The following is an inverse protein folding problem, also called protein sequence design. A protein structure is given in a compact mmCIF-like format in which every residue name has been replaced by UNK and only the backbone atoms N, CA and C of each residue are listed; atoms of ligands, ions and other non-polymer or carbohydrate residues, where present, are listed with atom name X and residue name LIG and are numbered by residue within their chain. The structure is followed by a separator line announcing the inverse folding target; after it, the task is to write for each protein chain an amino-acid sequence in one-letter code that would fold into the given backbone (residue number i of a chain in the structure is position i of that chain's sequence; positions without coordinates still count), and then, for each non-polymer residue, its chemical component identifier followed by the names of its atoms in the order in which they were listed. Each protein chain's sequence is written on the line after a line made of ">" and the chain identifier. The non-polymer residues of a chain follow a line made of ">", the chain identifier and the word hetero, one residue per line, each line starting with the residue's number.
data_IF_735252040572
#
_entry.id   IF_735252040572
#
_cell.length_a   1.000
_cell.length_b   1.000
_cell.length_c   1.000
_cell.angle_alpha   90.00
_cell.angle_beta   90.00
_cell.angle_gamma   90.00
#
_symmetry.space_group_name_H-M   'P 1'
#
loop_
_entity.id
_entity.type
_entity.pdbx_description
1 polymer ?
#
# COMPACT_ATOMS: atom_id res chain seq x y z
N UNK A 1 -56.83 36.82 20.07
CA UNK A 1 -56.71 35.92 19.12
C UNK A 1 -55.73 36.66 17.79
N UNK A 2 -55.41 37.49 17.70
CA UNK A 2 -54.47 38.10 16.73
C UNK A 2 -53.02 38.49 16.89
N UNK A 3 -53.11 38.38 18.75
CA UNK A 3 -51.62 38.21 19.15
C UNK A 3 -50.77 36.70 18.90
N UNK A 4 -51.50 36.06 19.08
CA UNK A 4 -51.08 34.88 18.44
C UNK A 4 -50.64 34.07 17.67
N UNK A 5 -51.06 34.69 16.58
CA UNK A 5 -50.80 34.49 14.94
C UNK A 5 -49.94 35.22 14.67
N UNK A 6 -49.53 36.67 15.57
CA UNK A 6 -48.24 37.15 14.88
C UNK A 6 -47.09 36.64 15.49
N UNK A 7 -46.93 36.09 16.61
CA UNK A 7 -46.11 35.79 17.02
C UNK A 7 -45.55 34.53 16.72
N UNK A 8 -46.27 33.67 16.18
CA UNK A 8 -46.45 32.44 15.42
C UNK A 8 -46.16 32.50 13.99
N UNK A 9 -46.11 33.43 13.25
CA UNK A 9 -45.72 34.27 12.14
C UNK A 9 -43.91 34.43 12.53
N UNK A 10 -44.18 35.59 13.27
CA UNK A 10 -42.31 36.02 13.33
C UNK A 10 -41.63 34.69 13.63
N UNK A 11 -41.66 33.56 14.49
CA UNK A 11 -41.13 32.72 15.16
C UNK A 11 -40.54 31.97 13.91
N UNK A 12 -41.25 31.83 13.15
CA UNK A 12 -41.72 30.33 11.56
C UNK A 12 -40.25 31.36 10.82
N UNK A 13 -40.76 32.77 11.33
CA UNK A 13 -39.66 33.28 10.07
C UNK A 13 -38.48 33.33 10.66
N UNK A 14 -38.38 33.48 11.69
CA UNK A 14 -36.69 33.67 12.57
C UNK A 14 -36.05 31.88 12.50
N UNK A 15 -37.24 31.40 12.81
CA UNK A 15 -36.45 29.77 12.91
C UNK A 15 -35.99 29.29 11.24
N UNK A 16 -37.07 30.14 10.04
CA UNK A 16 -36.50 30.25 8.73
C UNK A 16 -34.95 30.56 8.20
N UNK A 17 -35.28 31.93 8.47
CA UNK A 17 -33.78 32.33 8.94
C UNK A 17 -32.53 32.29 9.51
N UNK A 18 -32.47 31.86 10.49
CA UNK A 18 -31.62 30.80 11.43
C UNK A 18 -31.63 29.55 10.81
N UNK A 19 -31.94 28.71 10.50
CA UNK A 19 -31.99 27.56 8.91
C UNK A 19 -31.31 27.82 7.79
N UNK A 20 -31.65 29.28 7.12
CA UNK A 20 -31.04 29.68 6.19
C UNK A 20 -29.34 29.77 6.19
N UNK A 21 -29.47 30.63 7.63
CA UNK A 21 -27.81 31.26 7.76
C UNK A 21 -27.24 30.14 8.83
N UNK A 22 -27.47 29.01 9.03
CA UNK A 22 -27.35 28.11 10.02
C UNK A 22 -26.18 27.24 8.27
N UNK A 23 -27.22 26.55 7.02
CA UNK A 23 -26.78 26.38 6.17
C UNK A 23 -26.05 26.82 5.15
N UNK A 24 -25.76 27.99 5.25
CA UNK A 24 -24.77 29.46 4.37
C UNK A 24 -24.01 29.24 5.33
N UNK A 25 -23.85 29.22 6.34
CA UNK A 25 -22.48 29.11 7.61
C UNK A 25 -21.99 27.30 7.18
N UNK A 26 -22.23 26.09 7.63
CA UNK A 26 -22.20 25.16 6.97
C UNK A 26 -21.54 25.08 5.80
N UNK A 27 -21.93 25.58 4.75
CA UNK A 27 -21.65 25.41 3.43
C UNK A 27 -20.26 26.14 3.37
N UNK A 28 -20.05 27.18 3.77
CA UNK A 28 -19.11 28.12 3.97
C UNK A 28 -17.61 27.25 4.99
N UNK A 29 -18.22 26.61 6.00
CA UNK A 29 -17.34 25.98 6.46
C UNK A 29 -16.92 24.46 5.76
N UNK A 30 -17.91 23.83 5.21
CA UNK A 30 -17.55 22.96 4.24
C UNK A 30 -16.55 22.99 2.85
N UNK A 31 -16.99 24.48 2.51
CA UNK A 31 -15.64 24.98 1.24
C UNK A 31 -14.60 25.10 1.85
N UNK A 32 -14.18 25.87 2.80
CA UNK A 32 -12.83 26.51 3.79
C UNK A 32 -12.05 25.08 3.96
N UNK A 33 -12.86 23.84 4.12
CA UNK A 33 -12.12 22.38 4.58
C UNK A 33 -11.99 21.68 3.20
N UNK A 34 -12.87 22.24 2.33
CA UNK A 34 -12.10 21.11 0.68
C UNK A 34 -11.03 22.03 0.36
N UNK A 35 -11.02 23.19 0.45
CA UNK A 35 -9.99 23.96 -0.05
C UNK A 35 -8.55 23.75 0.68
N UNK A 36 -8.45 23.81 2.49
CA UNK A 36 -7.21 23.10 2.84
C UNK A 36 -6.96 21.91 2.71
N UNK A 37 -7.51 20.87 2.30
CA UNK A 37 -8.10 19.65 1.92
C UNK A 37 -6.59 19.71 0.58
N UNK A 38 -7.43 20.62 -0.17
CA UNK A 38 -6.81 20.72 -1.66
C UNK A 38 -5.74 21.24 -2.02
N UNK A 39 -4.88 21.61 -1.07
CA UNK A 39 -3.96 22.76 -0.85
C UNK A 39 -2.45 21.74 -1.35
N UNK A 40 -2.10 22.88 -2.43
CA UNK A 40 -0.85 22.17 -2.34
C UNK A 40 0.41 22.59 -1.14
N UNK A 41 -0.12 23.25 -0.62
CA UNK A 41 0.84 23.88 0.52
C UNK A 41 0.97 22.70 1.72
N UNK A 42 -0.36 22.06 1.84
CA UNK A 42 -0.72 20.80 2.52
C UNK A 42 0.04 19.52 1.87
N UNK A 43 0.31 19.13 0.43
CA UNK A 43 1.08 18.46 -0.11
C UNK A 43 2.48 18.58 -0.05
N UNK A 44 2.97 19.88 -0.22
CA UNK A 44 4.51 20.05 0.23
C UNK A 44 5.15 19.80 1.72
N UNK A 45 4.14 20.07 2.52
CA UNK A 45 4.51 19.30 4.00
C UNK A 45 4.36 18.21 4.48
N UNK A 46 3.31 17.48 3.84
CA UNK A 46 3.30 16.26 3.90
C UNK A 46 4.31 15.76 3.62
N UNK A 47 4.96 15.95 1.91
CA UNK A 47 6.03 15.65 1.00
C UNK A 47 7.39 15.71 2.16
N UNK A 48 7.70 16.99 2.61
CA UNK A 48 8.54 17.09 3.33
C UNK A 48 9.30 16.56 4.88
N UNK A 49 8.08 15.97 5.53
CA UNK A 49 7.71 15.51 6.75
C UNK A 49 7.70 13.83 6.74
N UNK A 50 7.48 13.29 5.29
CA UNK A 50 7.69 12.18 4.95
C UNK A 50 9.02 11.60 4.40
N UNK A 51 9.90 12.68 4.27
CA UNK A 51 11.16 12.62 4.03
C UNK A 51 11.93 12.27 5.11
N UNK A 52 11.50 13.73 5.98
CA UNK A 52 12.38 13.73 7.47
C UNK A 52 11.62 12.20 8.09
N UNK A 53 10.52 11.65 8.22
CA UNK A 53 10.27 10.69 9.07
C UNK A 53 11.38 9.19 8.14
N UNK A 54 11.16 9.14 6.69
CA UNK A 54 11.74 7.98 6.48
C UNK A 54 13.38 8.19 6.69
N UNK A 55 13.70 9.69 6.89
CA UNK A 55 15.75 9.82 7.40
C UNK A 55 15.61 8.93 8.51
N UNK A 56 14.64 9.72 9.49
CA UNK A 56 14.95 9.61 11.21
C UNK A 56 14.71 8.15 11.22
N UNK A 57 13.44 7.43 10.77
CA UNK A 57 13.61 5.27 10.73
C UNK A 57 14.77 4.97 10.44
N UNK A 58 15.29 4.89 9.01
CA UNK A 58 16.72 4.71 8.16
C UNK A 58 17.88 4.81 9.86
N UNK A 59 17.81 6.00 10.49
CA UNK A 59 18.73 6.19 11.54
C UNK A 59 18.61 5.00 12.34
N UNK A 60 17.21 5.24 13.02
CA UNK A 60 16.52 4.24 14.08
C UNK A 60 17.05 2.65 13.67
N UNK A 61 16.67 2.27 12.13
CA UNK A 61 16.80 0.87 11.75
C UNK A 61 18.07 -0.13 12.06
N UNK A 62 19.03 0.83 12.23
CA UNK A 62 20.36 0.10 12.89
C UNK A 62 20.62 -0.24 14.12
N UNK A 63 19.57 -0.15 15.04
CA UNK A 63 19.16 0.22 16.55
C UNK A 63 18.49 -1.16 16.78
N UNK A 64 17.25 -0.87 16.30
CA UNK A 64 16.12 -1.68 16.23
C UNK A 64 15.58 -2.45 15.31
N UNK A 65 16.55 -2.81 14.22
CA UNK A 65 16.12 -3.52 13.08
C UNK A 65 14.97 -3.21 12.24
N UNK A 66 15.25 -3.25 10.75
CA UNK A 66 14.10 -3.61 9.83
C UNK A 66 12.49 -3.58 10.45
N UNK A 67 12.07 -4.14 11.21
CA UNK A 67 10.91 -4.93 11.01
C UNK A 67 10.30 -3.75 12.48
N UNK A 68 10.86 -3.71 13.46
CA UNK A 68 10.28 -2.90 14.18
C UNK A 68 10.29 -1.16 13.99
N UNK A 69 11.14 -0.92 13.28
CA UNK A 69 11.32 0.75 12.40
C UNK A 69 10.33 0.57 11.61
N UNK A 70 9.75 -0.44 10.45
CA UNK A 70 8.50 -0.18 10.38
C UNK A 70 7.16 -0.11 10.81
N UNK A 71 7.05 -0.99 11.71
CA UNK A 71 6.05 -0.79 12.65
C UNK A 71 5.61 0.81 13.13
N UNK A 72 7.31 0.96 14.18
CA UNK A 72 7.41 2.25 14.81
C UNK A 72 6.79 3.56 13.87
N UNK A 73 7.49 3.67 13.08
CA UNK A 73 7.44 5.20 12.06
C UNK A 73 6.15 5.05 10.51
N UNK A 74 6.21 3.66 10.47
CA UNK A 74 5.57 3.87 8.95
C UNK A 74 4.07 3.26 9.05
N UNK A 75 3.75 2.23 10.22
CA UNK A 75 2.59 1.19 9.97
C UNK A 75 1.77 1.75 11.30
N UNK A 76 2.41 2.66 12.04
CA UNK A 76 1.48 3.49 12.96
C UNK A 76 0.97 5.07 12.62
N UNK A 77 0.06 5.53 13.46
CA UNK A 77 -0.59 6.69 13.13
C UNK A 77 0.06 7.44 13.93
N UNK A 78 0.50 7.27 15.38
CA UNK A 78 1.16 8.22 16.26
C UNK A 78 1.74 7.15 16.97
N UNK A 79 3.20 7.46 17.32
CA UNK A 79 4.20 6.75 17.63
C UNK A 79 5.32 7.63 18.53
N UNK A 80 6.17 7.22 19.38
CA UNK A 80 7.07 7.09 20.04
C UNK A 80 8.63 7.57 19.33
N UNK A 81 9.15 7.97 18.78
CA UNK A 81 10.15 7.91 18.03
C UNK A 81 11.27 8.04 19.48
N UNK A 82 12.47 7.15 19.24
CA UNK A 82 13.74 7.46 19.86
C UNK A 82 14.83 7.65 19.15
N UNK A 83 14.89 9.20 19.49
CA UNK A 83 16.14 9.81 18.56
C UNK A 83 17.64 10.28 19.78
N UNK A 84 18.93 9.81 19.64
CA UNK A 84 19.60 10.03 20.68
C UNK A 84 19.09 9.34 22.00
N UNK A 85 18.46 8.31 22.27
CA UNK A 85 18.31 8.56 23.63
C UNK A 85 16.80 9.40 24.30
N UNK A 86 16.40 9.79 23.77
CA UNK A 86 15.15 10.60 23.93
C UNK A 86 13.89 10.29 22.91
N UNK A 87 12.62 9.79 23.61
CA UNK A 87 11.62 9.91 23.14
C UNK A 87 10.73 11.13 22.44
N UNK A 88 10.55 11.23 21.70
CA UNK A 88 9.50 12.98 21.40
C UNK A 88 8.04 11.88 20.43
N UNK A 89 7.14 12.34 20.30
CA UNK A 89 5.64 12.36 19.90
C UNK A 89 5.72 12.12 18.38
N UNK A 90 6.02 11.50 17.76
CA UNK A 90 5.89 11.38 15.94
C UNK A 90 4.49 11.13 15.42
N UNK A 91 4.03 11.74 13.95
CA UNK A 91 3.25 11.08 13.43
C UNK A 91 3.50 10.21 12.38
N UNK A 92 3.20 9.16 12.73
CA UNK A 92 3.23 7.81 11.95
C UNK A 92 3.34 7.66 10.92
N UNK A 93 3.52 6.70 9.35
CA UNK A 93 3.63 7.05 7.96
C UNK A 93 1.94 6.40 7.79
N UNK A 94 1.66 5.57 8.66
CA UNK A 94 -0.22 6.04 8.51
C UNK A 94 -0.59 6.91 8.15
N UNK A 95 -0.99 7.69 9.17
CA UNK A 95 -1.11 9.52 9.59
C UNK A 95 -1.28 10.03 8.28
N UNK A 96 0.64 9.93 7.81
CA UNK A 96 0.52 11.12 6.51
C UNK A 96 0.25 10.11 4.95
N UNK A 97 0.14 9.02 4.79
CA UNK A 97 -0.56 8.48 3.96
C UNK A 97 -2.57 8.30 3.65
N UNK A 98 -3.24 8.37 4.95
CA UNK A 98 -4.73 8.87 4.76
C UNK A 98 -4.78 10.41 4.56
N UNK A 99 -3.60 11.05 5.56
CA UNK A 99 -3.81 12.87 5.13
C UNK A 99 -3.44 13.16 3.64
N UNK A 100 -2.43 12.45 3.06
CA UNK A 100 -2.10 12.60 1.77
C UNK A 100 -3.20 11.71 0.65
N UNK A 101 -3.47 10.87 0.75
CA UNK A 101 -5.04 9.99 -0.06
C UNK A 101 -5.87 10.94 -0.35
N UNK A 102 -6.82 11.70 0.93
CA UNK A 102 -7.50 12.84 1.23
C UNK A 102 -7.45 13.73 0.10
N UNK A 103 -6.09 14.28 0.77
CA UNK A 103 -5.26 15.71 -0.26
C UNK A 103 -5.46 15.65 -1.51
N UNK A 104 -5.21 14.15 -1.99
CA UNK A 104 -4.96 13.75 -3.51
C UNK A 104 -6.03 13.55 -4.08
N UNK A 105 -7.18 13.10 -3.33
CA UNK A 105 -8.27 13.17 -3.15
C UNK A 105 -9.42 14.08 -4.07
N UNK A 106 -9.26 15.28 -2.96
CA UNK A 106 -9.87 16.23 -3.18
C UNK A 106 -8.79 17.71 -4.16
N UNK A 107 -7.98 17.12 -4.39
CA UNK A 107 -7.08 17.83 -5.71
C UNK A 107 -7.85 17.36 -6.94
N UNK A 108 -8.04 16.11 -7.05
CA UNK A 108 -8.41 15.33 -7.56
C UNK A 108 -9.98 15.82 -8.67
N UNK A 109 -10.84 16.21 -7.71
CA UNK A 109 -12.09 16.75 -7.57
C UNK A 109 -11.82 18.41 -8.44
N UNK A 110 -11.18 18.89 -7.87
CA UNK A 110 -11.04 20.51 -8.11
C UNK A 110 -10.22 20.74 -9.54
N UNK A 111 -9.71 19.53 -10.04
CA UNK A 111 -9.23 19.37 -11.49
C UNK A 111 -10.37 19.04 -12.37
N UNK A 112 -11.54 18.53 -12.14
CA UNK A 112 -12.55 18.18 -13.24
C UNK A 112 -13.93 19.68 -13.46
N UNK A 113 -12.96 20.43 -13.06
CA UNK A 113 -13.72 21.87 -13.68
C UNK A 113 -12.76 22.88 -14.65
N UNK A 114 -11.80 22.57 -15.09
CA UNK A 114 -10.94 22.50 -16.36
C UNK A 114 -10.69 21.87 -17.68
N UNK A 115 -12.07 21.58 -17.96
CA UNK A 115 -12.21 21.10 -19.16
C UNK A 115 -11.66 19.61 -19.72
N UNK A 116 -10.88 19.41 -20.75
CA UNK A 116 -10.41 18.34 -21.26
C UNK A 116 -9.20 18.00 -20.13
N UNK A 117 -8.47 19.17 -20.50
CA UNK A 117 -7.22 18.95 -19.50
C UNK A 117 -7.07 18.59 -18.47
N UNK A 118 -8.43 19.22 -17.63
CA UNK A 118 -9.23 19.01 -16.36
C UNK A 118 -9.47 17.78 -15.71
N UNK A 119 -10.03 16.97 -17.10
CA UNK A 119 -9.99 15.26 -16.68
C UNK A 119 -8.91 14.67 -16.59
N UNK A 120 -7.84 15.16 -17.62
CA UNK A 120 -6.52 14.39 -17.38
C UNK A 120 -5.93 14.69 -16.65
N UNK A 121 -5.83 15.31 -15.76
CA UNK A 121 -4.99 16.27 -14.09
C UNK A 121 -5.75 15.28 -13.18
N UNK A 122 -7.30 15.39 -13.19
CA UNK A 122 -7.90 14.26 -12.49
C UNK A 122 -8.12 12.98 -12.48
N UNK A 123 -7.93 12.56 -13.30
CA UNK A 123 -7.02 10.92 -13.54
C UNK A 123 -6.03 10.63 -12.93
N UNK A 124 -5.18 11.61 -13.02
CA UNK A 124 -3.35 11.69 -12.97
C UNK A 124 -3.89 11.28 -11.22
N UNK A 125 -4.22 12.50 -10.82
CA UNK A 125 -4.30 12.43 -9.46
C UNK A 125 -5.38 11.33 -8.39
N UNK A 126 -6.59 11.14 -9.27
CA UNK A 126 -7.02 10.14 -8.55
C UNK A 126 -6.10 8.71 -8.69
N UNK A 127 -5.58 8.18 -9.77
CA UNK A 127 -4.66 7.33 -9.87
C UNK A 127 -3.42 7.55 -8.76
N UNK A 128 -2.82 8.26 -8.76
CA UNK A 128 -2.01 8.41 -7.67
C UNK A 128 -2.66 7.95 -6.14
N UNK A 129 -3.98 8.35 -6.06
CA UNK A 129 -4.61 7.93 -4.73
C UNK A 129 -4.97 6.34 -4.80
N UNK A 130 -5.23 6.40 -6.02
CA UNK A 130 -5.54 4.72 -5.55
C UNK A 130 -3.94 3.84 -5.17
N UNK A 131 -3.01 4.38 -6.11
CA UNK A 131 -1.78 3.68 -5.66
C UNK A 131 -1.07 3.85 -4.64
N UNK A 132 -2.01 4.44 -3.92
CA UNK A 132 -1.53 4.72 -2.49
C UNK A 132 -2.41 3.88 -1.30
N UNK A 133 -3.79 3.80 -2.01
CA UNK A 133 -4.81 3.15 -1.43
C UNK A 133 -4.71 1.61 -1.63
N UNK A 134 -3.90 1.28 -2.53
CA UNK A 134 -3.56 0.15 -3.31
C UNK A 134 -2.42 -0.77 -2.49
N UNK A 135 -1.06 -0.12 -1.96
CA UNK A 135 0.16 0.25 -0.82
C UNK A 135 -0.93 -0.25 0.29
N UNK A 136 -1.84 0.21 0.72
CA UNK A 136 -2.29 -0.01 2.52
C UNK A 136 -3.30 -1.57 2.10
N UNK A 137 -3.50 -1.74 0.77
CA UNK A 137 -5.06 -2.95 0.78
C UNK A 137 -3.89 -4.25 0.57
N UNK A 138 -2.65 -3.74 0.02
CA UNK A 138 -2.08 -5.01 -0.17
C UNK A 138 -1.17 -5.37 1.53
N UNK A 139 -0.65 -4.77 2.06
CA UNK A 139 -0.79 -4.77 3.62
C UNK A 139 -1.45 -5.34 4.45
N UNK A 140 -2.72 -5.05 4.24
CA UNK A 140 -3.90 -6.00 4.78
C UNK A 140 -3.50 -7.28 3.96
N UNK A 141 -4.02 -7.44 3.01
CA UNK A 141 -4.43 -8.12 2.18
C UNK A 141 -3.29 -9.38 1.50
N UNK A 142 -2.28 -9.35 2.06
CA UNK A 142 -1.25 -10.22 1.54
C UNK A 142 -1.26 -10.91 3.09
N UNK A 143 -0.70 -12.66 2.48
CA UNK A 143 -0.71 -13.66 3.11
C UNK A 143 0.90 -13.96 2.85
N UNK A 144 1.79 -14.06 3.65
CA UNK A 144 3.24 -14.25 3.21
C UNK A 144 3.64 -15.40 4.42
N UNK A 145 3.85 -16.31 4.03
CA UNK A 145 4.61 -17.70 5.11
C UNK A 145 5.79 -18.28 4.03
N UNK A 146 6.70 -18.96 5.28
CA UNK A 146 8.09 -19.76 4.79
C UNK A 146 7.74 -21.28 5.18
N UNK A 147 8.44 -21.76 4.09
CA UNK A 147 8.06 -23.25 4.12
C UNK A 147 9.41 -23.57 4.32
N UNK A 148 9.95 -25.09 4.74
CA UNK A 148 11.31 -25.59 4.69
C UNK A 148 11.32 -26.74 4.48
N UNK A 149 11.74 -27.10 3.58
CA UNK A 149 11.72 -28.83 2.65
C UNK A 149 12.92 -29.11 2.52
N UNK A 150 12.85 -30.65 2.88
CA UNK A 150 14.37 -31.34 2.77
C UNK A 150 13.90 -32.39 1.00
N UNK A 151 14.74 -32.65 0.59
CA UNK A 151 14.72 -33.50 -0.76
C UNK A 151 13.59 -34.47 -0.22
N UNK A 152 12.45 -35.12 -1.59
CA UNK A 152 11.85 -35.81 -0.80
C UNK A 152 10.41 -35.66 -0.22
N UNK A 153 10.54 -34.48 0.82
CA UNK A 153 9.94 -34.22 1.72
C UNK A 153 8.82 -33.56 0.83
N UNK A 154 7.42 -33.63 1.59
CA UNK A 154 6.25 -32.94 1.28
C UNK A 154 5.68 -32.35 2.29
N UNK A 155 5.20 -31.20 1.87
CA UNK A 155 4.29 -30.31 3.11
C UNK A 155 3.47 -29.49 2.60
N UNK A 156 2.33 -28.94 2.92
CA UNK A 156 1.04 -28.40 2.85
C UNK A 156 1.13 -26.85 4.12
N UNK A 157 2.42 -27.01 4.50
CA UNK A 157 1.87 -25.91 6.37
C UNK A 157 3.06 -25.24 5.76
N UNK A 158 2.29 -23.69 5.99
CA UNK A 158 3.42 -22.34 6.07
C UNK A 158 3.24 -21.97 7.45
N UNK A 159 4.78 -21.48 7.87
CA UNK A 159 4.75 -20.96 8.77
C UNK A 159 5.17 -19.31 8.63
N UNK A 160 3.78 -18.63 9.57
CA UNK A 160 3.87 -17.37 9.20
C UNK A 160 3.84 -16.33 10.53
N UNK A 161 4.78 -15.36 10.38
CA UNK A 161 5.67 -14.68 11.27
C UNK A 161 4.87 -13.42 11.27
N UNK A 162 3.82 -13.46 12.00
CA UNK A 162 2.88 -11.50 12.38
C UNK A 162 3.34 -11.18 13.47
N UNK A 163 3.78 -9.80 13.71
CA UNK A 163 3.89 -9.22 15.19
C UNK A 163 4.45 -10.09 15.93
N UNK A 164 5.61 -10.97 15.53
CA UNK A 164 6.60 -11.43 16.40
C UNK A 164 6.11 -13.51 16.78
N UNK A 165 4.59 -12.95 16.42
CA UNK A 165 3.63 -14.22 16.77
C UNK A 165 3.82 -15.52 15.71
N UNK A 166 4.58 -16.76 15.57
CA UNK A 166 4.30 -17.53 14.87
C UNK A 166 3.19 -18.53 14.77
N UNK A 167 2.45 -18.45 13.36
CA UNK A 167 1.12 -19.29 13.52
C UNK A 167 1.40 -20.12 11.99
N UNK A 168 1.17 -21.38 12.04
CA UNK A 168 0.92 -22.11 10.96
C UNK A 168 -0.32 -21.88 9.93
N UNK A 169 -0.13 -21.86 8.67
CA UNK A 169 -1.45 -21.65 7.69
C UNK A 169 -1.13 -23.07 6.87
N UNK A 170 -2.00 -23.65 6.62
CA UNK A 170 -2.29 -24.66 5.49
C UNK A 170 -2.95 -24.25 4.24
N UNK A 171 -1.86 -24.76 2.88
CA UNK A 171 -2.47 -24.63 2.16
C UNK A 171 -3.09 -25.56 1.25
N UNK A 172 -3.74 -24.74 0.31
CA UNK A 172 -4.83 -25.97 -0.52
C UNK A 172 -4.37 -26.88 -1.77
N UNK A 173 -3.10 -27.13 -1.59
CA UNK A 173 -1.90 -27.86 -1.65
C UNK A 173 -0.87 -28.44 -1.26
N UNK A 174 -0.51 -29.22 -1.68
CA UNK A 174 1.00 -29.75 -0.96
C UNK A 174 2.28 -29.59 -2.16
N UNK A 175 3.39 -29.47 -1.53
CA UNK A 175 4.82 -28.90 -2.25
C UNK A 175 5.47 -30.21 -1.96
N UNK A 176 6.43 -31.02 -3.16
CA UNK A 176 7.30 -31.34 -2.67
C UNK A 176 8.18 -31.15 -3.40
N UNK A 177 9.42 -31.11 -2.50
CA UNK A 177 10.58 -30.74 -3.20
C UNK A 177 11.21 -32.06 -4.06
N UNK A 178 11.92 -31.85 -4.69
CA UNK A 178 12.23 -33.51 -6.02
C UNK A 178 13.68 -32.75 -5.48
N UNK A 179 14.38 -31.38 -5.94
CA UNK A 179 15.73 -31.55 -6.01
C UNK A 179 15.78 -30.25 -5.50
N UNK A 180 17.03 -29.98 -4.79
CA UNK A 180 17.82 -28.54 -4.92
C UNK A 180 19.06 -28.90 -4.94
N UNK A 181 19.33 -27.21 -5.67
CA UNK A 181 20.49 -27.20 -6.22
C UNK A 181 20.93 -25.92 -5.86
N UNK A 182 22.35 -26.00 -5.45
CA UNK A 182 23.24 -24.42 -4.86
C UNK A 182 24.44 -25.10 -6.21
N UNK A 183 24.88 -23.58 -6.76
CA UNK A 183 26.15 -23.58 -7.68
C UNK A 183 27.22 -22.31 -6.88
N UNK A 184 28.03 -22.88 -6.71
CA UNK A 184 28.94 -21.97 -6.05
C UNK A 184 30.12 -21.34 -7.00
N UNK A 185 30.59 -19.97 -6.36
CA UNK A 185 32.01 -19.69 -7.70
C UNK A 185 32.73 -20.56 -7.47
N UNK A 186 33.24 -20.40 -8.56
CA UNK A 186 34.94 -21.31 -8.66
C UNK A 186 35.64 -21.00 -7.70
N UNK A 187 36.02 -21.71 -6.90
CA UNK A 187 37.36 -21.95 -5.98
C UNK A 187 36.78 -20.95 -4.50
N UNK A 188 35.45 -21.05 -4.25
CA UNK A 188 34.77 -20.11 -3.28
C UNK A 188 33.83 -20.79 -2.46
N UNK A 189 33.08 -20.99 -1.68
CA UNK A 189 32.25 -21.67 -0.77
C UNK A 189 31.01 -20.65 -1.00
N UNK A 190 30.63 -19.66 -1.63
CA UNK A 190 30.32 -18.59 -1.75
C UNK A 190 29.01 -18.76 -2.62
N UNK A 191 28.07 -19.03 -2.18
CA UNK A 191 26.82 -19.14 -3.25
C UNK A 191 26.61 -18.65 -4.47
N UNK A 192 26.61 -18.92 -5.83
CA UNK A 192 26.36 -17.95 -6.85
C UNK A 192 24.93 -18.26 -7.29
N UNK A 193 23.84 -19.21 -7.26
CA UNK A 193 23.15 -19.57 -7.31
C UNK A 193 22.36 -20.77 -6.50
N UNK A 194 20.92 -20.53 -6.02
CA UNK A 194 20.38 -21.66 -5.91
C UNK A 194 18.99 -22.01 -6.21
N UNK A 195 18.81 -22.61 -6.65
CA UNK A 195 17.37 -23.29 -7.24
C UNK A 195 16.92 -24.64 -6.69
N UNK A 196 15.69 -24.88 -6.65
CA UNK A 196 14.51 -25.73 -5.85
C UNK A 196 13.74 -26.40 -7.07
N UNK A 197 13.60 -27.76 -7.72
CA UNK A 197 13.11 -28.39 -8.37
C UNK A 197 12.10 -28.85 -7.69
N UNK A 198 10.75 -28.22 -7.60
CA UNK A 198 9.34 -28.68 -6.92
C UNK A 198 7.87 -29.19 -7.87
N UNK A 199 7.37 -30.24 -7.00
CA UNK A 199 6.04 -30.42 -7.39
C UNK A 199 4.94 -30.22 -6.66
N UNK A 200 3.87 -29.22 -7.06
CA UNK A 200 2.65 -28.88 -6.78
C UNK A 200 1.92 -30.18 -7.21
N UNK A 201 0.99 -30.58 -5.83
CA UNK A 201 -0.07 -31.98 -5.72
C UNK A 201 -1.27 -30.92 -5.61
N UNK A 202 -2.19 -31.12 -6.54
CA UNK A 202 -3.23 -30.89 -6.37
C UNK A 202 -4.62 -32.15 -6.90
N UNK A 203 -5.29 -32.65 -5.99
CA UNK A 203 -6.27 -34.04 -6.19
C UNK A 203 -4.91 -35.00 -7.00
N UNK A 204 -5.84 -35.12 -8.26
CA UNK A 204 -4.64 -35.85 -9.41
C UNK A 204 -3.93 -34.91 -10.57
N UNK A 205 -3.59 -33.45 -10.06
CA UNK A 205 -2.72 -32.67 -11.23
C UNK A 205 -1.21 -32.70 -10.26
N UNK A 206 -0.13 -33.03 -10.87
CA UNK A 206 0.88 -32.77 -10.26
C UNK A 206 1.83 -31.80 -11.75
N UNK A 207 2.20 -30.19 -10.48
CA UNK A 207 2.77 -29.70 -11.72
C UNK A 207 4.49 -29.46 -11.40
N UNK A 208 4.90 -29.58 -12.23
CA UNK A 208 6.48 -29.50 -11.76
C UNK A 208 6.52 -27.79 -12.06
N UNK A 209 7.50 -27.39 -11.01
CA UNK A 209 8.07 -26.06 -11.79
C UNK A 209 9.65 -25.86 -11.08
N UNK A 210 10.22 -25.13 -11.35
CA UNK A 210 11.55 -24.77 -11.32
C UNK A 210 11.65 -23.44 -10.83
N UNK A 211 12.18 -23.18 -9.13
CA UNK A 211 12.14 -22.22 -8.70
C UNK A 211 13.28 -21.86 -8.67
N UNK A 212 14.11 -20.50 -8.80
CA UNK A 212 15.36 -20.20 -8.78
C UNK A 212 15.62 -18.61 -7.97
N UNK A 213 16.64 -18.12 -7.82
CA UNK A 213 16.60 -17.14 -7.39
C UNK A 213 16.46 -16.08 -8.50
N UNK A 214 15.79 -15.02 -8.15
CA UNK A 214 15.19 -14.23 -8.88
C UNK A 214 14.03 -14.87 -10.23
N UNK A 215 13.61 -15.65 -10.46
CA UNK A 215 12.67 -16.73 -10.90
C UNK A 215 11.91 -17.57 -9.98
N UNK A 216 10.65 -16.56 -9.64
CA UNK A 216 9.50 -17.35 -8.75
C UNK A 216 8.70 -18.27 -9.68
N UNK A 217 8.15 -19.51 -8.87
CA UNK A 217 6.99 -20.35 -9.72
C UNK A 217 5.86 -19.81 -8.78
N UNK A 218 4.38 -19.60 -9.86
CA UNK A 218 3.12 -19.25 -9.70
C UNK A 218 2.53 -20.79 -9.94
N UNK A 219 1.71 -20.48 -8.87
CA UNK A 219 0.78 -21.58 -8.79
C UNK A 219 -0.64 -21.83 -7.39
N UNK A 220 -2.23 -21.90 -8.08
CA UNK A 220 -3.13 -21.18 -7.49
C UNK A 220 -2.63 -20.21 -6.59
N UNK A 221 -2.67 -18.71 -7.28
CA UNK A 221 -2.53 -17.72 -7.25
C UNK A 221 -1.73 -17.47 -6.26
N UNK A 222 -0.79 -18.35 -5.49
CA UNK A 222 0.33 -18.39 -4.63
C UNK A 222 1.52 -18.19 -5.70
N UNK A 223 2.78 -17.57 -5.59
CA UNK A 223 4.33 -17.14 -5.96
C UNK A 223 4.61 -17.37 -4.66
N UNK A 224 5.93 -18.34 -5.58
CA UNK A 224 6.84 -19.05 -4.58
C UNK A 224 8.24 -18.60 -4.67
N UNK A 225 8.89 -18.17 -3.82
CA UNK A 225 10.00 -17.22 -3.73
C UNK A 225 11.72 -18.20 -3.12
N UNK A 226 12.67 -18.61 -3.83
CA UNK A 226 13.27 -19.24 -3.59
C UNK A 226 14.32 -18.34 -2.73
N UNK A 227 14.39 -18.04 -1.10
CA UNK A 227 14.84 -17.14 -0.59
C UNK A 227 16.15 -17.27 0.13
N UNK A 228 15.79 -18.79 0.85
CA UNK A 228 17.04 -19.06 1.57
C UNK A 228 17.27 -21.11 1.10
N UNK A 229 18.50 -20.98 2.27
CA UNK A 229 18.83 -22.28 2.42
C UNK A 229 19.49 -22.88 3.56
N UNK A 230 18.83 -23.38 4.27
CA UNK A 230 19.69 -24.04 5.65
C UNK A 230 20.46 -25.82 5.45
N UNK A 231 21.42 -26.12 6.32
CA UNK A 231 21.82 -27.35 6.75
C UNK A 231 23.20 -27.58 5.51
N UNK A 232 23.85 -26.28 4.91
CA UNK A 232 24.76 -26.64 4.37
C UNK A 232 24.23 -27.06 2.87
N UNK A 233 22.86 -26.85 2.40
CA UNK A 233 22.53 -26.68 1.04
C UNK A 233 21.40 -27.98 0.95
N UNK A 234 21.11 -29.11 2.23
CA UNK A 234 20.13 -30.17 2.29
C UNK A 234 18.72 -29.51 2.56
N UNK A 235 18.33 -28.37 2.72
CA UNK A 235 17.24 -27.87 3.01
C UNK A 235 16.61 -26.42 2.51
N UNK A 236 15.67 -26.74 1.65
CA UNK A 236 15.23 -25.43 0.92
C UNK A 236 14.15 -24.62 1.51
N UNK A 237 14.54 -23.15 1.50
CA UNK A 237 13.71 -22.28 2.34
C UNK A 237 13.18 -21.72 1.20
N UNK A 238 11.44 -21.73 0.57
CA UNK A 238 10.88 -21.07 0.16
C UNK A 238 9.76 -19.76 0.67
N UNK A 239 9.55 -18.59 0.25
CA UNK A 239 8.89 -17.70 0.31
C UNK A 239 7.18 -17.64 -0.16
N UNK A 240 6.20 -18.52 0.50
CA UNK A 240 4.82 -18.49 0.28
C UNK A 240 4.22 -17.25 -0.36
N UNK A 241 3.69 -16.46 -1.45
CA UNK A 241 3.23 -15.00 -0.92
C UNK A 241 2.23 -15.22 -1.80
N UNK A 242 0.47 -15.05 -1.00
CA UNK A 242 -0.74 -14.50 -2.14
C UNK A 242 -0.92 -13.20 -1.76
N UNK A 243 -1.27 -12.48 -2.75
CA UNK A 243 -1.97 -10.85 -2.82
C UNK A 243 -2.91 -10.88 -3.94
N UNK A 244 -4.24 -11.03 -3.16
CA UNK A 244 -5.46 -10.31 -4.07
C UNK A 244 -5.05 -9.24 -5.15
N UNK A 245 -4.78 -8.16 -4.29
CA UNK A 245 -4.25 -6.45 -4.37
C UNK A 245 -3.31 -6.30 -5.06
N UNK A 246 -2.80 -7.43 -6.32
CA UNK A 246 -1.39 -7.46 -6.71
C UNK A 246 -1.70 -6.80 -8.08
N UNK A 247 -2.63 -6.21 -8.25
CA UNK A 247 -3.02 -6.16 -10.11
C UNK A 247 -3.52 -4.38 -9.72
N UNK A 248 -3.73 -3.90 -8.78
CA UNK A 248 -4.11 -2.78 -8.12
C UNK A 248 -2.87 -1.44 -9.08
N UNK A 249 -1.47 -1.88 -8.11
CA UNK A 249 -0.80 -1.15 -8.72
C UNK A 249 -0.61 -0.65 -10.65
N UNK A 250 -0.61 -2.14 -11.09
CA UNK A 250 -0.88 -2.26 -12.10
C UNK A 250 -2.00 -1.03 -13.27
N UNK A 251 -3.58 -1.09 -12.59
CA UNK A 251 -4.58 -0.45 -12.85
C UNK A 251 -3.89 1.24 -12.51
N UNK A 252 -3.35 1.33 -11.76
CA UNK A 252 -3.03 2.78 -11.30
C UNK A 252 -1.99 3.74 -12.11
N UNK A 253 -0.76 2.53 -12.40
CA UNK A 253 -0.05 2.47 -13.23
C UNK A 253 -0.84 3.84 -14.57
N UNK A 254 -1.30 2.27 -15.42
CA UNK A 254 -2.11 2.67 -16.19
C UNK A 254 -2.66 3.79 -16.65
N UNK A 255 -3.59 3.81 -15.85
CA UNK A 255 -4.55 5.38 -15.32
C UNK A 255 -3.64 6.68 -15.75
N UNK A 256 -2.71 6.53 -15.02
CA UNK A 256 -1.22 7.54 -14.86
C UNK A 256 -0.87 8.15 -16.47
N UNK A 257 -0.74 6.57 -17.16
CA UNK A 257 -0.21 7.16 -18.43
C UNK A 257 -1.57 7.66 -19.22
N UNK A 258 -2.91 7.00 -19.26
CA UNK A 258 -3.98 7.52 -20.10
C UNK A 258 -4.35 8.72 -19.44
N UNK A 259 -4.19 9.53 -18.54
CA UNK A 259 -4.34 11.03 -17.80
C UNK A 259 -3.21 11.82 -18.11
N UNK A 260 -2.10 11.19 -18.38
CA UNK A 260 -1.02 11.90 -18.62
C UNK A 260 -0.85 12.32 -20.26
N UNK A 261 -1.95 11.37 -20.92
CA UNK A 261 -2.03 11.57 -22.41
C UNK A 261 -3.17 12.13 -23.09
N UNK A 262 -3.75 12.40 -22.25
CA UNK A 262 -5.17 13.42 -22.65
C UNK A 262 -4.98 15.11 -21.93
N UNK A 263 -4.17 15.34 -20.90
CA UNK A 263 -3.60 16.49 -20.65
C UNK A 263 -2.77 16.68 -21.32
N UNK A 264 -1.85 16.09 -22.43
CA UNK A 264 -1.01 16.26 -23.72
C UNK A 264 -1.56 16.68 -24.38
N UNK A 265 -2.13 16.14 -25.04
CA UNK A 265 -3.51 16.20 -26.38
C UNK A 265 -4.26 17.09 -25.99
N UNK A 266 -4.89 17.76 -25.07
CA UNK A 266 -5.92 18.70 -24.63
C UNK A 266 -4.47 20.15 -24.62
N UNK A 267 -3.60 20.56 -24.42
CA UNK A 267 -3.08 20.94 -24.35
C UNK A 267 -2.58 21.66 -25.96
N UNK A 268 -2.10 20.32 -26.85
CA UNK A 268 -1.80 20.32 -28.30
C UNK A 268 -2.71 21.24 -29.51
N UNK A 269 -4.03 20.73 -28.58
CA UNK A 269 -5.45 21.68 -29.13
C UNK A 269 -5.60 22.47 -28.94
N UNK A 270 -5.42 23.59 -27.67
CA UNK A 270 -5.17 24.44 -27.05
C UNK A 270 -4.05 25.48 -28.02
N UNK A 271 -3.33 25.00 -28.33
CA UNK A 271 -1.65 26.07 -29.20
C UNK A 271 -2.19 25.74 -30.59
N UNK A 272 -3.19 25.52 -31.10
CA UNK A 272 -3.53 25.13 -32.40
C UNK A 272 -4.37 26.17 -32.74
N UNK A 273 -4.91 26.74 -31.70
CA UNK A 273 -6.24 27.81 -31.64
C UNK A 273 -5.54 29.48 -31.16
#
# INVERSE_FOLDING_TARGET
>A
MLASIDLRVKTTSLKMVMLLSLNSMFKRTICRIKRILASSYLTVALMFYSVVLIFIATLSQVEIGVAQASEVYFESFFSMAEIAGMKFPIIGGASIGVLAVVNIFFSSIKYLNYGVSGYGNSIIHSALALLVISGGLQYFMRVEGRVSLREGETSNILFVEKNGVRTTSQLPFSLRLLKFTKEDWQGSDIPKSFSSKIVFVRDNNNVEALIKMNSPASFDGWVFYQTSYADGGKVSVLTAVKNPARMLPWLAVLAVFVGMLLTIVAKFKKDKK
#
